data_IF_815565469016
#
_entry.id   IF_815565469016
#
_cell.length_a   1.000
_cell.length_b   1.000
_cell.length_c   1.000
_cell.angle_alpha   90.00
_cell.angle_beta   90.00
_cell.angle_gamma   90.00
#
_symmetry.space_group_name_H-M   'P 1'
#
loop_
_entity.id
_entity.type
_entity.pdbx_description
1 polymer ?
#
# COMPACT_ATOMS: atom_id res chain seq x y z
N UNK A 1 12.28 6.94 -13.41
CA UNK A 1 12.34 7.15 -12.19
C UNK A 1 12.34 6.12 -11.08
N UNK A 2 11.25 7.02 -10.47
CA UNK A 2 10.75 6.41 -9.62
C UNK A 2 9.49 5.22 -9.46
N UNK A 3 8.85 4.93 -10.60
CA UNK A 3 8.88 3.20 -11.39
C UNK A 3 10.09 2.51 -11.16
N UNK A 4 10.81 2.52 -11.58
CA UNK A 4 12.16 1.62 -11.52
C UNK A 4 12.18 0.77 -10.40
N UNK A 5 12.48 2.13 -9.28
CA UNK A 5 12.48 1.95 -7.65
C UNK A 5 11.47 0.66 -7.21
N UNK A 6 9.84 1.57 -7.22
CA UNK A 6 8.99 0.73 -6.97
C UNK A 6 9.25 -0.64 -7.62
N UNK A 7 9.59 -1.02 -9.08
CA UNK A 7 9.99 -2.08 -9.49
C UNK A 7 10.88 -3.08 -8.77
N UNK A 8 12.00 -2.48 -8.82
CA UNK A 8 12.83 -3.03 -7.90
C UNK A 8 12.47 -3.64 -6.88
N UNK A 9 12.37 -2.77 -5.84
CA UNK A 9 11.25 -3.57 -4.51
C UNK A 9 10.25 -4.68 -4.47
N UNK A 10 9.42 -4.62 -5.84
CA UNK A 10 8.76 -5.58 -5.83
C UNK A 10 9.02 -6.94 -6.35
N UNK A 11 10.25 -6.52 -7.27
CA UNK A 11 11.23 -7.80 -7.56
C UNK A 11 12.04 -8.48 -6.09
N UNK A 12 12.62 -7.51 -5.46
CA UNK A 12 12.98 -7.85 -3.86
C UNK A 12 11.93 -8.75 -2.84
N UNK A 13 11.18 -7.93 -2.67
CA UNK A 13 10.14 -8.20 -2.00
C UNK A 13 9.59 -9.67 -2.20
N UNK A 14 9.00 -10.32 -3.73
CA UNK A 14 8.96 -11.31 -4.60
C UNK A 14 10.00 -12.59 -4.05
N UNK A 15 11.69 -12.20 -4.32
CA UNK A 15 12.37 -13.00 -3.88
C UNK A 15 12.88 -13.41 -2.40
N UNK A 16 12.82 -12.61 -1.34
CA UNK A 16 13.02 -12.13 -0.20
C UNK A 16 11.54 -12.93 0.31
N UNK A 17 10.33 -13.31 -0.21
CA UNK A 17 9.31 -13.85 0.37
C UNK A 17 8.31 -12.55 1.19
N UNK A 18 8.95 -11.43 1.62
CA UNK A 18 8.45 -10.52 2.62
C UNK A 18 6.96 -10.07 1.65
N UNK A 19 6.73 -10.50 0.40
CA UNK A 19 5.53 -9.87 -0.29
C UNK A 19 5.38 -8.27 0.05
N UNK A 20 5.83 -7.73 1.07
CA UNK A 20 5.67 -6.19 0.95
C UNK A 20 6.92 -5.62 0.31
N UNK A 21 6.36 -4.29 -0.48
CA UNK A 21 7.33 -3.66 -1.13
C UNK A 21 8.48 -2.63 -0.27
N UNK A 22 9.67 -2.74 0.05
CA UNK A 22 10.45 -1.95 1.10
C UNK A 22 10.05 -0.63 0.99
N UNK A 23 10.65 -0.04 -0.33
CA UNK A 23 10.21 1.17 -1.12
C UNK A 23 9.03 1.80 -1.01
N UNK A 24 7.72 1.27 -1.38
CA UNK A 24 6.53 1.81 -0.42
C UNK A 24 6.19 2.28 0.28
N UNK A 25 6.76 1.86 1.68
CA UNK A 25 7.03 2.66 2.96
C UNK A 25 8.22 3.82 3.24
N UNK A 26 9.41 3.68 2.44
CA UNK A 26 10.07 4.67 2.59
C UNK A 26 10.08 5.95 1.60
N UNK A 27 9.34 5.48 0.83
CA UNK A 27 8.08 6.84 0.07
C UNK A 27 7.34 7.48 0.82
N UNK A 28 6.14 6.90 1.76
CA UNK A 28 5.50 7.42 2.60
C UNK A 28 6.12 8.19 3.37
N UNK A 29 6.91 7.40 4.75
CA UNK A 29 7.78 8.22 4.83
C UNK A 29 8.31 9.38 4.70
N UNK A 30 8.69 9.44 3.23
CA UNK A 30 9.55 10.91 2.91
C UNK A 30 8.03 12.22 2.45
N UNK A 31 6.53 11.91 2.65
CA UNK A 31 5.40 12.60 2.17
C UNK A 31 5.79 12.09 0.89
N UNK A 32 6.27 11.28 -0.53
CA UNK A 32 5.92 10.98 -1.26
C UNK A 32 4.77 10.63 -2.04
N UNK A 33 4.11 9.69 -1.30
CA UNK A 33 2.54 9.68 -1.33
C UNK A 33 1.79 10.61 -1.56
N UNK A 34 1.95 11.18 -0.55
CA UNK A 34 0.56 12.75 -0.64
C UNK A 34 1.18 13.41 -1.97
N UNK A 35 2.28 13.64 -2.10
CA UNK A 35 2.38 14.62 -3.47
C UNK A 35 2.62 13.78 -4.83
N UNK A 36 2.47 12.51 -4.77
CA UNK A 36 1.29 12.06 -5.94
C UNK A 36 -0.15 11.93 -5.62
N UNK A 37 -0.29 11.94 -5.11
CA UNK A 37 -1.58 11.95 -5.06
C UNK A 37 -2.13 13.64 -4.86
N UNK A 38 -1.54 14.35 -4.62
CA UNK A 38 -1.60 16.07 -4.98
C UNK A 38 -1.65 16.29 -6.65
N UNK A 39 -0.38 15.07 -7.55
CA UNK A 39 -0.59 15.03 -8.83
C UNK A 39 -1.59 15.00 -9.28
N UNK A 40 -3.10 13.64 -8.86
CA UNK A 40 -3.89 13.94 -9.10
C UNK A 40 -4.97 14.94 -9.50
N UNK A 41 -4.58 16.08 -8.93
CA UNK A 41 -5.34 17.22 -9.30
C UNK A 41 -4.67 17.89 -10.78
N UNK A 42 -3.60 17.52 -10.96
CA UNK A 42 -2.84 18.42 -12.27
C UNK A 42 -3.87 18.31 -13.45
N UNK A 43 -3.11 19.22 -14.22
CA UNK A 43 -4.62 19.66 -15.19
C UNK A 43 -3.92 18.84 -16.67
N UNK A 44 -2.88 18.79 -16.10
CA UNK A 44 -2.28 17.79 -17.83
C UNK A 44 -2.41 16.74 -16.95
N UNK A 45 -3.28 15.09 -18.32
CA UNK A 45 -4.04 14.58 -17.90
C UNK A 45 -2.97 13.08 -17.86
N UNK A 46 -1.21 13.48 -18.53
CA UNK A 46 -0.63 12.87 -18.88
C UNK A 46 -0.08 12.65 -17.29
N UNK A 47 -0.13 13.73 -16.79
CA UNK A 47 0.94 13.44 -15.23
C UNK A 47 -0.44 13.32 -14.28
N UNK A 48 -1.75 13.53 -14.52
CA UNK A 48 -2.66 12.91 -13.57
C UNK A 48 -2.80 11.20 -14.18
N UNK A 49 -2.69 11.05 -15.20
CA UNK A 49 -2.54 9.27 -15.14
C UNK A 49 -1.46 8.68 -14.42
N UNK A 50 -0.49 9.19 -14.90
CA UNK A 50 0.77 8.80 -14.14
C UNK A 50 0.69 8.70 -12.91
N UNK A 51 0.56 9.59 -12.22
CA UNK A 51 -0.23 9.39 -10.88
C UNK A 51 -0.82 8.90 -10.07
N UNK A 52 -2.25 8.44 -11.15
CA UNK A 52 -3.14 7.50 -10.49
C UNK A 52 -2.69 6.16 -10.95
N UNK A 53 -2.15 5.44 -12.19
CA UNK A 53 -1.63 4.18 -12.18
C UNK A 53 -0.37 3.55 -11.44
N UNK A 54 0.32 4.95 -10.59
CA UNK A 54 1.40 4.32 -9.84
C UNK A 54 0.90 4.22 -8.10
N UNK A 55 -0.51 5.25 -7.98
CA UNK A 55 -1.13 4.46 -6.75
C UNK A 55 -1.37 3.56 -7.03
N UNK A 56 -2.77 3.39 -7.89
CA UNK A 56 -3.12 2.41 -8.33
C UNK A 56 -2.03 1.29 -7.79
N UNK A 57 -1.16 0.68 -8.71
CA UNK A 57 -0.48 -0.24 -8.95
C UNK A 57 0.31 -0.55 -7.82
N UNK A 58 0.86 0.25 -6.82
CA UNK A 58 2.21 0.43 -5.73
C UNK A 58 1.28 0.63 -4.33
N UNK A 59 0.57 1.44 -4.57
CA UNK A 59 -0.24 2.01 -2.94
C UNK A 59 -1.90 1.75 -2.86
N UNK A 60 -2.15 0.87 -3.86
CA UNK A 60 -3.48 0.62 -3.86
C UNK A 60 -3.82 -0.32 -2.84
N UNK A 61 -4.97 -0.68 -2.06
CA UNK A 61 -5.17 -1.42 -0.83
C UNK A 61 -4.96 -2.34 -1.18
N UNK A 62 -3.83 -3.47 -0.41
CA UNK A 62 -3.43 -4.36 -0.22
C UNK A 62 -4.52 -5.21 0.22
N UNK A 63 -5.25 -6.23 -0.18
CA UNK A 63 -6.35 -6.94 0.63
C UNK A 63 -5.78 -6.79 2.29
N UNK A 64 -6.73 -6.45 2.36
CA UNK A 64 -7.31 -6.35 4.29
C UNK A 64 -6.21 -7.75 4.67
N UNK A 65 -5.18 -7.26 5.27
CA UNK A 65 -4.24 -8.71 5.99
C UNK A 65 -5.08 -9.29 7.01
N UNK A 66 -5.51 -10.85 6.70
CA UNK A 66 -6.77 -11.36 7.27
C UNK A 66 -6.18 -11.52 8.58
N UNK A 67 -5.31 -11.23 8.78
CA UNK A 67 -4.70 -11.24 10.30
C UNK A 67 -5.32 -10.14 11.23
N UNK A 68 -5.17 -9.24 10.47
CA UNK A 68 -5.76 -8.43 11.03
C UNK A 68 -7.39 -7.59 10.90
N UNK A 69 -7.90 -7.66 10.33
CA UNK A 69 -9.37 -8.74 10.93
C UNK A 69 -9.87 -8.84 11.45
N UNK A 70 -10.63 -8.14 12.81
CA UNK A 70 -11.23 -8.96 13.56
C UNK A 70 -11.97 -9.83 13.49
N UNK A 71 -11.81 -10.91 14.27
CA UNK A 71 -12.73 -12.29 14.22
C UNK A 71 -14.32 -11.58 14.49
N UNK A 72 -15.32 -12.30 14.03
CA UNK A 72 -16.78 -11.85 14.43
C UNK A 72 -17.08 -13.24 14.73
N UNK A 73 -17.56 -13.14 16.57
CA UNK A 73 -18.28 -14.50 16.69
C UNK A 73 -19.87 -14.48 16.48
N UNK A 74 -20.28 -14.32 15.42
CA UNK A 74 -21.37 -15.04 14.93
C UNK A 74 -22.12 -15.63 15.77
N UNK A 75 -21.97 -16.30 16.76
CA UNK A 75 -23.00 -16.74 17.96
C UNK A 75 -23.16 -15.72 18.48
N UNK A 76 -22.99 -14.46 19.01
CA UNK A 76 -23.09 -13.10 19.94
C UNK A 76 -23.00 -12.23 18.93
N UNK A 77 -23.10 -12.03 17.64
CA UNK A 77 -22.75 -10.71 16.83
C UNK A 77 -21.39 -9.80 17.68
N UNK A 78 -20.41 -10.05 17.87
CA UNK A 78 -19.29 -9.53 18.82
C UNK A 78 -17.90 -9.13 17.73
N UNK A 79 -17.39 -8.40 17.68
CA UNK A 79 -16.00 -8.29 17.50
C UNK A 79 -15.32 -9.04 18.63
N UNK A 80 -13.98 -9.23 18.41
CA UNK A 80 -13.31 -10.31 19.12
C UNK A 80 -11.59 -9.47 18.54
N UNK A 81 -11.14 -8.70 18.95
CA UNK A 81 -9.76 -8.48 18.84
C UNK A 81 -9.11 -9.31 19.59
N UNK A 82 -8.07 -10.15 19.33
CA UNK A 82 -6.95 -11.29 19.98
C UNK A 82 -5.73 -9.83 19.91
N UNK A 83 -5.63 -9.29 21.13
CA UNK A 83 -4.47 -8.93 21.62
C UNK A 83 -3.59 -9.83 21.47
N UNK A 84 -2.11 -9.66 20.38
CA UNK A 84 -1.18 -9.95 20.13
C UNK A 84 -0.21 -9.30 21.76
N UNK A 85 -0.04 -9.82 22.59
CA UNK A 85 0.80 -10.07 23.46
C UNK A 85 2.26 -9.67 22.98
N UNK A 86 3.29 -8.48 23.98
CA UNK A 86 3.84 -8.04 22.87
C UNK A 86 5.43 -8.74 23.94
#
# INVERSE_FOLDING_TARGET
>A
GLENILRLGEQESKQNGIGINPYCALIEEAYGLDKIEFLQSHENQEIYQKAFDLIEHYFGVEEDDPSIVPQVDESQQQFVFQQQEA
#
